data_IF_496991314027
#
_entry.id   IF_496991314027
#
_cell.length_a   1.000
_cell.length_b   1.000
_cell.length_c   1.000
_cell.angle_alpha   90.00
_cell.angle_beta   90.00
_cell.angle_gamma   90.00
#
_symmetry.space_group_name_H-M   'P 1'
#
loop_
_entity.id
_entity.type
_entity.pdbx_description
1 polymer ?
#
# COMPACT_ATOMS: atom_id res chain seq x y z
N UNK A 1 13.64 -10.68 -17.99
CA UNK A 1 12.66 -9.95 -17.18
C UNK A 1 12.77 -11.05 -15.70
N UNK A 2 12.92 -10.57 -14.40
CA UNK A 2 13.11 -11.44 -13.41
C UNK A 2 11.82 -10.49 -12.83
N UNK A 3 11.02 -11.19 -11.94
CA UNK A 3 9.67 -10.72 -11.95
C UNK A 3 9.04 -11.09 -10.02
N UNK A 4 8.47 -10.97 -9.32
CA UNK A 4 8.57 -10.86 -7.98
C UNK A 4 7.11 -10.36 -7.72
N UNK A 5 6.03 -10.22 -7.21
CA UNK A 5 4.87 -10.43 -6.46
C UNK A 5 5.34 -10.99 -5.07
N UNK A 6 4.72 -9.32 -3.92
CA UNK A 6 5.17 -9.81 -2.84
C UNK A 6 4.04 -9.17 -2.01
N UNK A 7 2.97 -10.02 -1.51
CA UNK A 7 1.73 -9.76 -0.95
C UNK A 7 2.27 -9.73 0.54
N UNK A 8 1.58 -8.62 1.26
CA UNK A 8 1.01 -8.34 2.91
C UNK A 8 0.03 -9.03 2.77
N UNK A 9 0.25 -10.28 3.54
CA UNK A 9 -1.12 -11.03 3.71
C UNK A 9 -2.14 -10.25 4.98
N UNK A 10 -1.34 -9.45 5.64
CA UNK A 10 -2.15 -8.90 6.91
C UNK A 10 -3.14 -7.59 6.63
N UNK A 11 -2.13 -6.96 5.28
CA UNK A 11 -2.85 -5.37 4.38
C UNK A 11 -3.82 -6.13 3.71
N UNK A 12 -3.34 -6.89 2.79
CA UNK A 12 -4.11 -7.06 1.89
C UNK A 12 -2.74 -6.14 0.43
N UNK A 13 -1.57 -5.73 0.65
CA UNK A 13 -1.21 -5.23 -0.01
C UNK A 13 0.18 -5.39 -1.11
N UNK A 14 -0.05 -5.24 -2.14
CA UNK A 14 0.99 -5.94 -3.26
C UNK A 14 1.71 -5.05 -3.66
N UNK A 15 3.09 -5.30 -3.83
CA UNK A 15 4.31 -4.79 -4.00
C UNK A 15 5.30 -5.47 -5.18
N UNK A 16 6.24 -4.76 -5.74
CA UNK A 16 6.80 -5.72 -6.97
C UNK A 16 7.86 -5.03 -6.84
N UNK A 17 8.87 -6.57 -7.32
CA UNK A 17 9.90 -6.06 -7.51
C UNK A 17 10.48 -7.06 -8.94
N UNK A 18 11.00 -5.99 -9.87
CA UNK A 18 10.78 -6.08 -11.36
C UNK A 18 12.03 -5.92 -11.54
N UNK A 19 13.17 -6.53 -12.04
CA UNK A 19 14.06 -6.26 -12.63
C UNK A 19 14.87 -7.24 -14.02
N UNK A 20 16.61 -6.41 -14.16
CA UNK A 20 17.07 -7.20 -15.47
C UNK A 20 18.20 -7.99 -14.79
N UNK A 21 17.86 -9.35 -15.33
CA UNK A 21 18.92 -10.35 -14.31
C UNK A 21 20.87 -9.62 -14.93
N UNK A 22 20.59 -9.56 -16.67
CA UNK A 22 21.92 -9.14 -17.29
C UNK A 22 22.62 -8.09 -17.19
N UNK A 23 21.51 -6.62 -16.49
CA UNK A 23 22.18 -5.41 -16.21
C UNK A 23 22.45 -5.51 -14.76
N UNK A 24 21.84 -6.29 -14.08
CA UNK A 24 22.24 -6.14 -12.69
C UNK A 24 21.05 -5.22 -11.72
N UNK A 25 19.81 -4.54 -12.41
CA UNK A 25 18.94 -3.70 -11.71
C UNK A 25 18.30 -4.30 -11.50
N UNK A 26 17.42 -3.52 -10.34
CA UNK A 26 15.81 -3.84 -10.08
C UNK A 26 15.30 -2.19 -10.03
N UNK A 27 13.86 -2.57 -10.31
CA UNK A 27 12.84 -1.44 -9.64
C UNK A 27 12.06 -2.14 -8.58
N UNK A 28 11.83 -1.32 -7.70
CA UNK A 28 10.32 -1.69 -6.33
C UNK A 28 8.96 -1.14 -6.76
N UNK A 29 8.40 -1.24 -6.99
CA UNK A 29 6.83 -0.65 -7.25
C UNK A 29 5.97 -1.10 -6.22
N UNK A 30 5.19 0.00 -5.01
CA UNK A 30 4.64 0.65 -4.17
C UNK A 30 5.35 0.01 -2.64
N UNK A 31 6.51 0.29 -2.58
CA UNK A 31 7.30 -0.48 -1.37
C UNK A 31 6.60 -0.28 0.28
N UNK A 32 6.41 -1.51 0.97
CA UNK A 32 5.48 -1.18 2.09
C UNK A 32 6.75 -0.88 3.25
N UNK A 33 6.56 -0.19 4.31
CA UNK A 33 7.28 0.41 5.37
C UNK A 33 8.20 -0.50 6.20
N UNK A 34 7.18 -1.64 6.40
CA UNK A 34 7.39 -2.61 6.87
C UNK A 34 8.15 -3.83 6.39
N UNK A 35 8.14 -3.72 5.21
CA UNK A 35 9.35 -4.92 4.20
C UNK A 35 9.88 -4.19 3.72
N UNK A 36 10.84 -3.38 3.78
CA UNK A 36 12.08 -2.49 3.62
C UNK A 36 13.13 -3.65 3.53
N UNK A 37 13.48 -4.81 4.35
CA UNK A 37 14.13 -5.44 4.48
C UNK A 37 14.09 -6.88 3.44
N UNK A 38 12.91 -6.69 3.67
CA UNK A 38 12.69 -8.07 2.48
C UNK A 38 12.47 -7.35 0.93
N UNK A 39 12.39 -6.09 0.61
CA UNK A 39 13.18 -5.97 -1.03
C UNK A 39 14.49 -6.35 -1.10
N UNK A 40 15.34 -5.48 -0.33
CA UNK A 40 16.68 -5.78 -0.14
C UNK A 40 17.42 -6.72 -0.31
N UNK A 41 16.79 -7.93 0.62
CA UNK A 41 17.64 -9.33 0.71
C UNK A 41 17.11 -9.92 -0.48
N UNK A 42 15.37 -9.84 -0.83
CA UNK A 42 15.33 -10.59 -2.24
C UNK A 42 15.88 -9.84 -3.43
N UNK A 43 16.02 -8.82 -3.63
CA UNK A 43 17.03 -8.10 -4.97
C UNK A 43 18.60 -8.63 -4.20
N UNK A 44 19.04 -8.91 -3.49
CA UNK A 44 20.25 -10.01 -3.26
C UNK A 44 20.87 -11.06 -3.59
N UNK A 45 19.51 -11.96 -3.35
CA UNK A 45 19.13 -13.07 -3.72
C UNK A 45 19.43 -13.66 -4.94
N UNK A 46 18.72 -12.88 -5.91
CA UNK A 46 18.50 -12.55 -7.07
C UNK A 46 19.92 -11.90 -8.21
N UNK A 47 20.41 -11.91 -7.07
CA UNK A 47 21.96 -10.67 -7.79
C UNK A 47 21.57 -9.13 -8.34
N UNK A 48 20.55 -8.87 -7.84
CA UNK A 48 19.85 -7.56 -8.36
C UNK A 48 20.40 -6.20 -7.46
N UNK A 49 20.97 -4.96 -7.89
CA UNK A 49 20.64 -3.90 -6.91
C UNK A 49 18.96 -2.92 -7.10
N UNK A 50 18.70 -2.44 -6.52
CA UNK A 50 17.54 -1.56 -6.74
C UNK A 50 18.26 -0.64 -7.02
N UNK A 51 17.59 -0.20 -8.01
CA UNK A 51 18.29 1.45 -8.50
C UNK A 51 16.97 2.39 -8.38
N UNK A 52 15.77 2.39 -8.77
CA UNK A 52 14.45 2.92 -9.02
C UNK A 52 13.52 2.37 -7.61
N UNK A 53 12.55 3.36 -7.63
CA UNK A 53 11.23 2.76 -6.68
C UNK A 53 10.33 3.65 -7.16
N UNK A 54 9.02 3.41 -7.73
CA UNK A 54 8.27 3.84 -8.24
C UNK A 54 6.86 3.64 -7.09
N UNK A 55 5.82 5.03 -7.23
CA UNK A 55 4.93 4.49 -6.46
C UNK A 55 3.56 4.76 -7.79
N UNK A 56 2.56 4.07 -7.72
CA UNK A 56 1.58 4.02 -8.40
C UNK A 56 0.30 4.93 -8.13
N UNK A 57 0.50 5.54 -6.89
CA UNK A 57 -0.18 6.63 -6.49
C UNK A 57 0.15 7.20 -4.91
N UNK A 58 -0.24 7.93 -4.56
CA UNK A 58 0.03 8.81 -2.84
C UNK A 58 -1.19 7.43 -2.11
N UNK A 59 -0.66 6.72 -1.52
CA UNK A 59 -1.43 5.79 -0.60
C UNK A 59 -1.89 6.54 0.12
N UNK A 60 -3.14 5.85 1.12
CA UNK A 60 -3.53 6.57 2.01
C UNK A 60 -3.98 5.36 3.01
N UNK A 61 -3.97 3.95 2.85
CA UNK A 61 -3.92 3.16 3.87
C UNK A 61 -2.57 2.42 4.69
N UNK A 62 -1.78 2.60 4.06
CA UNK A 62 -0.07 2.55 4.90
C UNK A 62 0.91 3.42 4.54
N UNK A 63 1.87 3.50 5.46
CA UNK A 63 2.84 4.52 5.20
C UNK A 63 3.91 3.77 4.00
N UNK A 64 3.98 4.46 2.72
CA UNK A 64 5.23 3.85 2.06
C UNK A 64 6.39 3.47 2.43
N UNK A 65 7.10 2.49 2.01
CA UNK A 65 8.91 2.11 2.27
C UNK A 65 9.67 3.01 1.33
N UNK A 66 9.24 4.07 0.38
CA UNK A 66 9.80 4.45 -0.67
C UNK A 66 11.22 5.32 -0.16
N UNK A 67 11.33 6.19 0.70
CA UNK A 67 11.87 6.52 1.95
C UNK A 67 12.97 5.45 2.36
N UNK A 68 12.62 4.88 3.08
CA UNK A 68 13.01 3.98 3.71
C UNK A 68 14.27 3.33 2.88
N UNK A 69 13.92 2.52 2.07
CA UNK A 69 14.33 2.03 1.14
C UNK A 69 15.37 2.74 0.30
N UNK A 70 15.23 3.97 -0.23
CA UNK A 70 16.33 4.73 -0.83
C UNK A 70 17.21 5.33 0.20
N UNK A 71 17.20 5.20 1.43
CA UNK A 71 18.05 5.62 2.04
C UNK A 71 19.05 4.83 2.15
N UNK A 72 18.10 3.29 2.31
CA UNK A 72 19.71 1.42 2.44
C UNK A 72 19.86 1.32 1.35
N UNK A 73 19.05 1.84 0.02
CA UNK A 73 19.87 1.45 -1.64
C UNK A 73 20.60 2.64 -2.23
N UNK A 74 20.23 4.00 -1.83
CA UNK A 74 20.26 5.10 -2.96
C UNK A 74 19.54 4.88 -3.96
N UNK A 75 18.23 4.36 -4.40
CA UNK A 75 17.57 4.44 -5.37
C UNK A 75 16.76 5.63 -5.43
N UNK A 76 16.58 5.62 -6.85
CA UNK A 76 15.59 6.91 -6.79
C UNK A 76 14.77 6.81 -6.82
N UNK A 77 13.41 7.66 -5.83
CA UNK A 77 12.12 7.45 -6.34
C UNK A 77 11.58 8.13 -7.23
N UNK A 78 10.46 7.87 -8.27
CA UNK A 78 9.59 8.40 -8.88
C UNK A 78 8.36 8.68 -8.98
N UNK A 79 7.87 9.63 -8.64
CA UNK A 79 6.39 9.81 -8.69
C UNK A 79 6.07 10.53 -9.62
N UNK A 80 4.19 10.64 -9.79
CA UNK A 80 3.50 11.31 -11.25
C UNK A 80 3.91 12.93 -10.87
N UNK A 81 3.95 13.21 -11.95
CA UNK A 81 4.13 14.93 -11.29
C UNK A 81 2.71 15.83 -11.17
N UNK A 82 1.19 14.85 -10.92
CA UNK A 82 0.17 15.85 -10.16
C UNK A 82 0.70 15.65 -8.96
N UNK A 83 1.82 14.52 -8.48
CA UNK A 83 1.89 14.27 -6.87
C UNK A 83 1.88 15.61 -6.10
N UNK A 84 1.58 15.68 -4.88
CA UNK A 84 2.35 16.88 -4.10
C UNK A 84 3.36 16.72 -2.93
N UNK A 85 4.28 15.94 -3.25
CA UNK A 85 5.26 15.27 -2.17
C UNK A 85 6.29 16.27 -2.20
N UNK A 86 6.27 17.30 -1.32
CA UNK A 86 7.34 17.67 -0.80
C UNK A 86 9.00 17.05 -0.27
N UNK A 87 9.19 15.90 -0.29
CA UNK A 87 10.79 15.43 -0.71
C UNK A 87 11.48 15.02 -2.06
N UNK A 88 12.86 14.65 -2.12
CA UNK A 88 13.27 14.80 -3.37
C UNK A 88 12.81 13.40 -4.11
N UNK A 89 12.58 13.67 -5.12
CA UNK A 89 11.58 12.45 -5.90
C UNK A 89 12.03 13.05 -7.36
N UNK A 90 12.36 11.98 -8.76
CA UNK A 90 11.88 12.06 -10.14
C UNK A 90 10.63 11.93 -10.26
N UNK A 91 10.53 12.75 -11.02
CA UNK A 91 9.34 13.06 -11.48
C UNK A 91 8.97 12.39 -13.01
N UNK A 92 7.46 11.85 -13.34
CA UNK A 92 7.55 11.11 -14.39
C UNK A 92 5.67 11.64 -14.69
N UNK A 93 5.69 11.36 -16.06
CA UNK A 93 3.98 11.68 -16.74
C UNK A 93 3.80 10.55 -17.41
N UNK A 94 2.68 11.14 -18.12
CA UNK A 94 2.02 10.05 -18.88
C UNK A 94 2.95 9.71 -20.63
N UNK A 95 3.10 8.58 -20.48
CA UNK A 95 4.01 8.37 -21.89
C UNK A 95 5.02 8.21 -21.52
N UNK A 96 5.73 8.50 -20.26
CA UNK A 96 7.43 8.23 -20.11
C UNK A 96 7.39 7.07 -19.85
N UNK A 97 8.78 6.76 -19.83
CA UNK A 97 9.81 5.08 -19.74
C UNK A 97 10.66 5.40 -18.68
N UNK A 98 10.20 4.18 -17.85
CA UNK A 98 11.42 3.53 -16.70
C UNK A 98 11.81 2.29 -17.37
N UNK A 99 13.19 2.44 -17.93
CA UNK A 99 14.21 1.57 -18.33
C UNK A 99 14.74 1.22 -16.96
N UNK A 100 14.76 -0.55 -16.91
CA UNK A 100 15.71 -1.18 -16.10
C UNK A 100 16.24 -2.56 -16.88
N UNK A 101 17.37 -2.20 -17.64
CA UNK A 101 18.17 -2.75 -18.73
C UNK A 101 17.51 -2.99 -19.85
N UNK A 102 16.67 -4.39 -19.76
CA UNK A 102 15.79 -4.83 -21.17
C UNK A 102 14.69 -4.86 -20.55
N UNK A 103 13.93 -4.21 -19.20
CA UNK A 103 13.10 -4.00 -19.08
C UNK A 103 12.04 -2.97 -19.07
N UNK A 104 10.94 -2.39 -19.42
CA UNK A 104 11.18 -1.32 -19.90
C UNK A 104 9.06 -0.82 -19.26
N UNK A 105 8.89 -0.17 -18.26
CA UNK A 105 7.36 0.12 -17.87
C UNK A 105 7.77 1.49 -18.41
N UNK A 106 6.25 1.53 -18.78
CA UNK A 106 5.75 2.62 -19.39
C UNK A 106 4.57 3.15 -18.61
N UNK A 107 4.78 4.50 -18.19
CA UNK A 107 3.60 4.90 -17.17
C UNK A 107 2.39 5.45 -18.02
N UNK A 108 0.85 4.81 -17.72
CA UNK A 108 -0.23 5.40 -18.09
C UNK A 108 -0.24 6.58 -16.92
N UNK A 109 -1.21 7.64 -16.83
CA UNK A 109 -2.23 8.41 -15.95
C UNK A 109 -3.03 7.96 -15.88
N UNK A 110 -3.96 7.57 -14.62
CA UNK A 110 -4.99 6.65 -14.51
C UNK A 110 -5.69 7.81 -13.65
N UNK A 111 -5.64 8.55 -13.17
CA UNK A 111 -6.41 9.48 -12.34
C UNK A 111 -7.86 8.67 -12.27
N UNK A 112 -8.16 8.73 -10.59
CA UNK A 112 -9.33 8.55 -10.18
C UNK A 112 -9.03 7.84 -8.90
N UNK A 113 -8.61 7.12 -8.88
CA UNK A 113 -8.64 6.72 -7.16
C UNK A 113 -7.79 7.93 -6.69
N UNK A 114 -6.60 8.12 -7.12
CA UNK A 114 -5.97 9.80 -6.48
C UNK A 114 -5.98 10.66 -7.91
N UNK A 115 -5.81 11.81 -7.79
CA UNK A 115 -5.14 12.56 -8.59
C UNK A 115 -4.08 12.14 -9.62
N UNK A 116 -3.06 11.65 -8.81
CA UNK A 116 -1.64 11.62 -9.29
C UNK A 116 -1.41 9.86 -10.12
N UNK A 117 -2.61 9.20 -9.21
CA UNK A 117 -2.69 7.68 -10.02
C UNK A 117 -2.19 7.20 -11.28
N UNK A 118 -1.60 6.50 -11.41
CA UNK A 118 -0.82 5.81 -12.74
C UNK A 118 -0.81 4.21 -12.82
N UNK A 119 -0.65 4.06 -13.69
CA UNK A 119 -0.40 2.52 -14.11
C UNK A 119 0.74 2.18 -14.83
N UNK A 120 1.24 0.88 -14.69
CA UNK A 120 2.91 1.05 -15.21
C UNK A 120 2.81 -0.52 -16.35
N UNK A 121 2.87 -0.41 -17.83
CA UNK A 121 2.36 -1.21 -18.61
C UNK A 121 4.07 -1.01 -18.86
N UNK A 122 4.03 -3.06 -18.55
CA UNK A 122 5.57 -3.34 -18.33
C UNK A 122 6.40 -4.83 -19.95
N UNK A 123 7.33 -4.23 -20.01
CA UNK A 123 7.26 -4.99 -21.80
C UNK A 123 8.88 -5.54 -21.18
N UNK A 124 9.05 -6.88 -21.40
CA UNK A 124 10.13 -7.75 -21.23
C UNK A 124 10.44 -7.53 -22.87
N UNK A 125 11.66 -6.35 -23.17
CA UNK A 125 12.41 -6.55 -24.08
C UNK A 125 13.02 -7.16 -24.83
N UNK A 126 13.60 -8.39 -24.34
CA UNK A 126 14.49 -9.53 -24.58
C UNK A 126 13.29 -10.57 -24.75
N UNK A 127 12.18 -10.72 -24.92
CA UNK A 127 11.28 -11.23 -25.15
C UNK A 127 10.29 -10.99 -26.48
N UNK A 128 9.68 -9.91 -26.54
CA UNK A 128 8.89 -9.43 -27.18
C UNK A 128 8.95 -7.76 -27.64
N UNK A 129 8.21 -7.39 -28.01
CA UNK A 129 7.71 -5.68 -28.37
C UNK A 129 6.54 -5.32 -27.58
N UNK A 130 5.73 -6.30 -27.20
CA UNK A 130 4.43 -6.07 -26.99
C UNK A 130 4.78 -6.07 -25.47
N UNK A 131 3.85 -5.54 -24.98
CA UNK A 131 3.64 -5.72 -23.30
C UNK A 131 3.18 -6.78 -22.34
N UNK A 132 3.26 -7.21 -21.34
CA UNK A 132 3.25 -8.49 -21.20
C UNK A 132 2.03 -8.19 -20.41
N UNK A 133 2.51 -7.33 -18.89
CA UNK A 133 1.65 -7.04 -17.92
C UNK A 133 1.22 -5.48 -17.67
N UNK A 134 0.36 -5.08 -16.87
CA UNK A 134 0.57 -4.27 -16.48
C UNK A 134 0.26 -3.80 -14.90
N UNK A 135 0.78 -3.40 -14.06
CA UNK A 135 0.54 -3.18 -12.37
C UNK A 135 -0.21 -1.96 -12.53
N UNK A 136 -1.68 -2.22 -11.85
CA UNK A 136 -2.70 -1.16 -11.82
C UNK A 136 -2.72 0.15 -10.81
N UNK A 137 -2.23 -0.55 -10.21
CA UNK A 137 -1.96 0.33 -8.77
C UNK A 137 -3.35 -0.02 -8.22
N UNK A 138 -4.25 1.41 -7.79
CA UNK A 138 -5.38 1.27 -7.46
C UNK A 138 -6.38 1.53 -8.36
N UNK A 139 -5.92 1.92 -9.58
CA UNK A 139 -6.50 2.23 -10.93
C UNK A 139 -7.70 1.52 -10.60
N UNK A 140 -7.61 -0.27 -11.08
CA UNK A 140 -8.19 -1.41 -11.30
C UNK A 140 -8.01 -2.64 -10.23
N UNK A 141 -8.85 -3.43 -9.81
CA UNK A 141 -8.54 -4.55 -8.75
C UNK A 141 -9.52 -5.88 -9.77
N UNK A 142 -8.51 -7.06 -9.03
CA UNK A 142 -9.55 -8.24 -9.77
C UNK A 142 -10.94 -8.59 -9.14
N UNK A 143 -11.49 -7.86 -9.91
CA UNK A 143 -13.09 -8.15 -9.80
C UNK A 143 -13.74 -6.43 -9.33
N UNK A 144 -12.98 -5.67 -9.29
CA UNK A 144 -13.53 -4.15 -8.73
C UNK A 144 -12.69 -3.27 -9.44
N UNK A 145 -12.94 -1.57 -9.28
CA UNK A 145 -12.00 -1.04 -8.90
C UNK A 145 -11.61 -0.10 -8.12
N UNK A 146 -10.84 1.01 -7.77
CA UNK A 146 -9.96 1.82 -6.73
C UNK A 146 -11.52 2.66 -6.21
N UNK A 147 -11.64 2.77 -4.98
CA UNK A 147 -12.93 3.96 -4.68
C UNK A 147 -11.96 5.35 -5.01
N UNK A 148 -13.20 5.92 -5.24
CA UNK A 148 -12.78 7.71 -5.89
C UNK A 148 -12.93 8.30 -4.40
N UNK A 149 -12.55 8.24 -3.07
CA UNK A 149 -12.73 8.70 -1.97
C UNK A 149 -12.73 9.99 -2.17
N UNK A 150 -11.11 10.89 -2.37
CA UNK A 150 -10.35 11.84 -2.66
C UNK A 150 -11.25 12.79 -3.40
N UNK A 151 -11.60 12.73 -3.97
CA UNK A 151 -12.35 13.50 -5.23
C UNK A 151 -13.82 13.57 -5.20
N UNK A 152 -14.38 11.83 -4.78
CA UNK A 152 -15.84 11.90 -5.31
C UNK A 152 -16.32 11.66 -6.11
N UNK A 153 -17.44 12.24 -7.05
CA UNK A 153 -18.33 12.26 -8.22
C UNK A 153 -16.96 12.39 -9.41
N UNK A 154 -16.51 13.84 -8.93
CA UNK A 154 -15.30 13.77 -10.42
C UNK A 154 -14.36 12.68 -10.31
N UNK A 155 -13.90 12.07 -9.45
CA UNK A 155 -12.91 11.49 -9.53
C UNK A 155 -13.20 9.74 -9.65
N UNK A 156 -14.96 9.85 -9.20
CA UNK A 156 -15.37 8.71 -10.01
C UNK A 156 -15.22 8.56 -11.84
N UNK A 157 -15.86 9.85 -12.11
CA UNK A 157 -15.84 10.33 -13.30
C UNK A 157 -14.18 10.24 -14.17
N UNK A 158 -13.33 10.58 -13.65
CA UNK A 158 -11.91 10.41 -14.21
C UNK A 158 -11.82 9.27 -13.79
N UNK A 159 -11.63 8.15 -13.00
CA UNK A 159 -11.88 6.90 -13.18
C UNK A 159 -12.51 5.89 -14.33
N UNK A 160 -13.63 6.10 -14.71
CA UNK A 160 -14.63 5.58 -15.56
C UNK A 160 -13.62 6.15 -17.27
N UNK A 161 -13.24 7.29 -17.11
CA UNK A 161 -12.16 8.10 -18.46
C UNK A 161 -10.46 7.40 -18.60
N UNK A 162 -10.08 7.15 -17.58
CA UNK A 162 -8.87 6.25 -17.58
C UNK A 162 -8.82 4.96 -17.75
N UNK A 163 -9.98 4.37 -17.50
CA UNK A 163 -10.47 2.79 -17.52
C UNK A 163 -10.74 2.66 -19.09
N UNK A 164 -11.49 3.43 -19.53
CA UNK A 164 -11.84 3.51 -21.07
C UNK A 164 -10.37 4.14 -22.18
N UNK A 165 -9.61 4.87 -22.18
CA UNK A 165 -8.84 5.51 -22.94
C UNK A 165 -7.54 4.74 -22.94
N UNK A 166 -7.37 3.93 -21.20
CA UNK A 166 -6.09 3.19 -21.16
C UNK A 166 -6.46 1.82 -21.01
N UNK A 167 -6.55 1.47 -19.58
CA UNK A 167 -6.68 0.19 -19.61
C UNK A 167 -7.45 -1.01 -20.78
N UNK A 168 -8.29 -0.43 -21.15
CA UNK A 168 -10.11 -0.94 -21.71
C UNK A 168 -9.47 -1.19 -23.30
N UNK A 169 -8.35 -0.25 -23.61
CA UNK A 169 -7.52 -0.48 -24.81
C UNK A 169 -6.31 -1.42 -24.72
N UNK A 170 -5.95 -2.01 -24.19
CA UNK A 170 -4.72 -2.93 -23.59
C UNK A 170 -5.63 -4.52 -24.69
N UNK A 171 -4.88 -5.20 -25.14
CA UNK A 171 -5.00 -6.71 -25.61
C UNK A 171 -5.60 -7.75 -24.47
N UNK A 172 -6.41 -8.37 -24.78
CA UNK A 172 -7.12 -9.07 -23.54
C UNK A 172 -6.39 -10.30 -22.93
N UNK A 173 -4.43 -10.58 -23.20
CA UNK A 173 -3.45 -11.53 -22.78
C UNK A 173 -3.02 -10.92 -21.95
N UNK A 174 -2.96 -9.12 -22.04
CA UNK A 174 -2.31 -7.98 -20.81
C UNK A 174 -2.48 -8.63 -19.16
N UNK A 175 -1.69 -9.38 -18.37
CA UNK A 175 -2.40 -9.24 -17.24
C UNK A 175 -2.45 -8.23 -16.54
N UNK A 176 -3.38 -8.30 -15.28
CA UNK A 176 -3.30 -7.41 -14.59
C UNK A 176 -2.50 -8.08 -13.10
N UNK A 177 -1.91 -7.01 -12.46
CA UNK A 177 -1.22 -6.63 -11.25
C UNK A 177 -1.60 -5.36 -10.14
N UNK A 178 -2.50 -5.56 -9.33
CA UNK A 178 -3.11 -4.60 -8.81
C UNK A 178 -2.04 -4.23 -7.18
N UNK A 179 -2.39 -2.70 -6.73
CA UNK A 179 -1.30 -2.47 -5.35
C UNK A 179 -2.26 -3.57 -4.18
N UNK A 180 -3.53 -3.93 -4.07
CA UNK A 180 -4.27 -4.12 -3.75
C UNK A 180 -4.97 -5.75 -3.73
N UNK A 181 -5.12 -6.39 -2.91
CA UNK A 181 -6.02 -7.68 -3.07
C UNK A 181 -7.27 -8.31 -2.23
N UNK A 182 -7.51 -9.03 -1.38
CA UNK A 182 -8.38 -9.55 -0.95
C UNK A 182 -7.47 -8.86 0.63
N UNK A 183 -8.96 -8.43 1.02
CA UNK A 183 -8.60 -7.89 3.03
C UNK A 183 -8.19 -6.36 3.03
N UNK A 184 -7.99 -5.56 1.45
CA UNK A 184 -7.95 -4.26 1.77
C UNK A 184 -8.94 -4.05 1.44
N UNK A 185 -9.15 -2.12 2.48
CA UNK A 185 -10.30 -1.07 2.16
C UNK A 185 -10.08 -0.28 1.01
N UNK A 186 -8.68 -0.27 0.71
CA UNK A 186 -8.86 0.39 -0.68
C UNK A 186 -10.51 -0.33 -2.15
N UNK A 187 -10.73 -1.52 -2.12
CA UNK A 187 -11.52 -1.92 -2.96
C UNK A 187 -13.06 -2.49 -1.66
N UNK A 188 -13.94 -2.59 -3.02
CA UNK A 188 -15.25 -2.95 -2.05
C UNK A 188 -15.33 -4.59 -1.76
N UNK A 189 -14.81 -5.31 -2.76
CA UNK A 189 -15.20 -6.80 -3.20
C UNK A 189 -13.97 -7.38 -3.94
N UNK A 190 -13.13 -7.54 -3.46
CA UNK A 190 -11.56 -7.93 -4.17
C UNK A 190 -11.55 -9.39 -3.95
N UNK A 191 -10.99 -9.90 -5.76
CA UNK A 191 -10.83 -11.13 -5.60
C UNK A 191 -9.29 -11.91 -4.26
N UNK A 192 -9.30 -12.84 -3.87
CA UNK A 192 -8.22 -13.43 -3.27
C UNK A 192 -7.20 -14.05 -4.28
N UNK A 193 -7.53 -13.91 -5.23
CA UNK A 193 -6.51 -13.83 -6.56
C UNK A 193 -5.38 -12.98 -6.65
N UNK A 194 -4.18 -13.20 -6.65
CA UNK A 194 -3.30 -11.75 -7.08
C UNK A 194 -3.30 -11.31 -8.31
N UNK A 195 -3.66 -11.84 -9.69
CA UNK A 195 -3.59 -11.72 -11.05
C UNK A 195 -4.61 -12.02 -11.37
N UNK A 196 -4.82 -11.33 -12.53
CA UNK A 196 -6.13 -11.62 -13.67
C UNK A 196 -5.15 -11.03 -14.91
N UNK A 197 -6.38 -11.02 -16.33
CA UNK A 197 -6.21 -10.47 -17.50
C UNK A 197 -7.09 -9.60 -18.21
N UNK A 198 -6.57 -8.23 -18.67
CA UNK A 198 -7.66 -7.60 -19.29
C UNK A 198 -8.62 -7.90 -20.12
N UNK A 199 -8.76 -9.31 -20.64
CA UNK A 199 -9.78 -9.64 -21.72
C UNK A 199 -10.88 -10.07 -20.00
N UNK A 200 -10.29 -10.52 -19.39
CA UNK A 200 -10.97 -11.48 -18.25
C UNK A 200 -11.79 -10.50 -17.33
N UNK A 201 -11.26 -9.52 -17.09
CA UNK A 201 -11.98 -8.06 -16.33
C UNK A 201 -13.08 -7.84 -17.45
N UNK A 202 -12.24 -7.10 -18.52
CA UNK A 202 -13.38 -6.23 -18.80
C UNK A 202 -15.08 -7.21 -19.39
N UNK A 203 -14.37 -8.68 -19.16
CA UNK A 203 -16.44 -9.46 -18.89
C UNK A 203 -16.71 -9.29 -18.06
N UNK A 204 -15.75 -10.05 -17.08
CA UNK A 204 -16.37 -10.41 -15.25
C UNK A 204 -16.83 -9.15 -14.49
N UNK A 205 -15.65 -8.20 -14.76
CA UNK A 205 -15.58 -7.04 -13.63
C UNK A 205 -17.25 -6.27 -13.16
N UNK A 206 -17.23 -6.30 -11.92
CA UNK A 206 -19.04 -5.81 -12.26
C UNK A 206 -18.82 -4.29 -12.52
N UNK A 207 -17.70 -3.87 -12.12
CA UNK A 207 -17.67 -2.01 -11.94
C UNK A 207 -17.55 -1.81 -13.32
N UNK A 208 -16.82 -2.36 -14.12
CA UNK A 208 -16.92 -2.25 -15.85
C UNK A 208 -18.09 -2.89 -16.42
N UNK A 209 -19.22 -3.38 -15.88
CA UNK A 209 -20.57 -3.54 -16.62
C UNK A 209 -21.66 -2.32 -16.77
N UNK A 210 -21.12 -0.93 -16.17
CA UNK A 210 -21.74 0.32 -16.28
C UNK A 210 -21.73 0.32 -17.70
N UNK A 211 -22.75 0.78 -18.23
CA UNK A 211 -23.41 1.30 -19.66
C UNK A 211 -23.05 2.75 -19.98
N UNK A 212 -22.77 3.89 -19.08
CA UNK A 212 -22.42 4.89 -19.13
C UNK A 212 -22.18 5.80 -17.88
N UNK A 213 -20.59 6.65 -18.25
CA UNK A 213 -20.03 7.46 -16.77
C UNK A 213 -20.85 7.53 -16.05
N UNK A 214 -22.29 8.26 -16.16
CA UNK A 214 -22.99 8.33 -15.15
C UNK A 214 -23.44 7.30 -14.30
N UNK A 215 -23.58 6.05 -14.79
CA UNK A 215 -23.99 4.56 -14.26
C UNK A 215 -23.37 4.14 -13.48
N UNK A 216 -21.82 4.37 -14.03
CA UNK A 216 -20.58 3.99 -13.50
C UNK A 216 -20.64 5.14 -11.90
N UNK A 217 -20.83 6.68 -11.99
CA UNK A 217 -20.35 7.06 -10.86
C UNK A 217 -21.35 7.08 -9.91
N UNK A 218 -22.49 6.83 -10.42
CA UNK A 218 -23.32 6.22 -9.43
C UNK A 218 -23.17 4.96 -8.46
N UNK A 219 -22.52 4.30 -9.30
CA UNK A 219 -22.56 2.60 -8.92
C UNK A 219 -21.10 3.30 -7.79
N UNK A 220 -20.31 3.74 -8.19
CA UNK A 220 -18.77 3.78 -7.06
C UNK A 220 -19.26 4.64 -6.15
N UNK A 221 -21.04 5.66 -5.76
CA UNK A 221 -20.75 6.43 -5.02
C UNK A 221 -21.64 5.93 -3.74
N UNK A 222 -22.07 4.81 -4.39
CA UNK A 222 -23.07 3.88 -3.77
C UNK A 222 -22.47 3.24 -2.62
N UNK A 223 -22.47 3.59 -1.22
CA UNK A 223 -22.35 3.05 -0.29
C UNK A 223 -20.78 2.88 -0.11
N UNK A 224 -19.66 3.56 -0.23
CA UNK A 224 -18.29 4.62 0.18
C UNK A 224 -18.62 3.97 1.87
N UNK A 225 -17.63 3.33 2.29
CA UNK A 225 -17.49 2.97 4.20
C UNK A 225 -17.18 4.07 4.56
N UNK A 226 -16.97 4.43 5.82
CA UNK A 226 -16.27 5.48 6.33
C UNK A 226 -14.60 5.71 5.85
N UNK A 227 -14.17 6.49 5.66
CA UNK A 227 -12.83 6.57 5.77
C UNK A 227 -12.04 6.60 7.23
N UNK A 228 -10.62 5.68 6.93
CA UNK A 228 -10.32 5.51 8.66
C UNK A 228 -9.28 6.74 9.02
N UNK A 229 -9.59 6.90 10.47
CA UNK A 229 -9.34 7.65 11.60
C UNK A 229 -7.61 8.41 10.77
N UNK A 230 -6.50 7.39 10.89
CA UNK A 230 -5.21 7.76 10.21
C UNK A 230 -5.00 7.95 8.75
N UNK A 231 -6.40 8.26 7.73
CA UNK A 231 -6.63 8.76 6.50
C UNK A 231 -5.18 9.89 6.42
N UNK A 232 -5.78 11.00 7.06
CA UNK A 232 -4.80 11.75 6.76
C UNK A 232 -3.45 12.15 6.97
N UNK A 233 -3.16 11.24 8.36
CA UNK A 233 -1.80 11.21 8.98
C UNK A 233 -0.63 10.43 7.74
N UNK A 234 -1.24 9.89 7.47
CA UNK A 234 -1.21 8.37 6.26
C UNK A 234 -0.27 9.60 5.19
N UNK A 235 -1.39 10.15 4.39
CA UNK A 235 -1.38 10.79 3.16
C UNK A 235 -0.22 12.07 3.87
N UNK A 236 -0.33 12.50 4.55
CA UNK A 236 0.60 13.64 5.07
C UNK A 236 1.77 13.27 5.05
N UNK A 237 2.37 12.10 5.93
CA UNK A 237 3.40 10.94 5.77
C UNK A 237 3.91 11.03 4.37
N UNK A 238 3.29 9.99 3.87
CA UNK A 238 3.93 10.00 2.30
C UNK A 238 3.91 10.74 0.95
N UNK A 239 3.22 12.28 1.78
CA UNK A 239 3.47 13.41 0.37
C UNK A 239 5.20 13.89 1.61
N UNK A 240 5.64 13.76 2.72
CA UNK A 240 6.31 14.13 3.34
C UNK A 240 6.01 15.04 4.06
N UNK A 241 4.68 15.79 4.17
CA UNK A 241 4.58 17.19 4.86
C UNK A 241 4.00 16.79 6.52
N UNK A 242 4.24 15.79 6.92
CA UNK A 242 4.07 14.98 7.94
C UNK A 242 5.75 14.38 8.19
N UNK A 243 6.36 14.45 8.89
CA UNK A 243 7.43 13.39 9.46
C UNK A 243 6.97 12.03 9.69
N UNK A 244 8.55 11.17 9.18
CA UNK A 244 8.38 9.50 9.80
C UNK A 244 9.10 9.88 10.71
N UNK A 245 8.24 9.09 11.45
CA UNK A 245 8.98 9.02 13.38
C UNK A 245 9.21 7.47 12.92
N UNK A 246 10.12 6.94 13.82
CA UNK A 246 10.64 5.51 14.18
C UNK A 246 10.29 5.48 15.65
N UNK A 247 9.10 4.24 15.94
CA UNK A 247 8.72 4.13 17.64
C UNK A 247 10.14 4.43 18.16
N UNK A 248 10.28 4.82 19.43
CA UNK A 248 11.20 4.41 19.77
C UNK A 248 10.89 3.90 21.50
N UNK A 249 10.07 2.74 21.52
CA UNK A 249 9.57 1.99 22.64
C UNK A 249 10.65 1.71 23.88
N UNK A 250 10.33 2.33 25.28
CA UNK A 250 11.31 1.92 26.35
C UNK A 250 10.44 1.07 27.13
N UNK A 251 11.34 0.67 27.91
CA UNK A 251 10.69 -0.39 29.29
C UNK A 251 9.73 0.59 30.17
N UNK A 252 8.45 -0.34 30.33
CA UNK A 252 8.03 0.72 31.67
C UNK A 252 8.27 -0.62 32.95
N UNK A 253 8.63 -0.29 33.74
CA UNK A 253 7.71 -1.23 35.21
C UNK A 253 6.27 -1.21 35.52
N UNK A 254 5.82 -2.02 35.99
CA UNK A 254 4.38 -2.42 36.65
C UNK A 254 3.89 -0.73 37.15
N UNK A 255 4.47 -0.29 37.40
CA UNK A 255 3.97 0.88 38.53
C UNK A 255 3.76 2.50 37.68
N UNK A 256 4.92 2.31 36.74
CA UNK A 256 4.87 3.63 35.79
C UNK A 256 3.76 3.26 34.71
N UNK A 257 3.56 2.44 34.24
CA UNK A 257 2.58 2.00 33.64
C UNK A 257 1.20 2.26 34.03
N UNK A 258 1.01 1.49 35.68
CA UNK A 258 -0.12 2.31 36.25
C UNK A 258 -0.19 3.29 36.32
N UNK A 259 0.18 3.72 36.67
CA UNK A 259 0.83 5.99 37.13
C UNK A 259 0.27 6.19 35.55
N UNK A 260 0.69 5.81 34.49
CA UNK A 260 0.81 6.66 33.23
C UNK A 260 -0.86 6.32 32.54
N UNK A 261 -1.51 5.29 32.89
CA UNK A 261 -2.70 4.90 32.71
C UNK A 261 -3.93 5.34 33.37
N UNK A 262 -3.63 5.07 34.98
CA UNK A 262 -4.22 6.02 35.95
C UNK A 262 -4.22 7.49 35.86
N UNK A 263 -3.30 8.19 34.76
CA UNK A 263 -3.46 9.53 34.87
C UNK A 263 -3.97 10.07 33.25
N UNK A 264 -4.80 9.15 33.12
CA UNK A 264 -5.22 9.35 31.79
C UNK A 264 -4.37 9.45 30.30
N UNK A 265 -3.01 9.82 30.84
CA UNK A 265 -2.05 9.65 29.86
C UNK A 265 -1.47 8.85 28.90
N UNK A 266 -2.07 7.39 28.67
CA UNK A 266 -1.54 6.37 28.00
C UNK A 266 -2.70 5.22 28.32
N UNK A 267 -2.23 4.29 27.08
CA UNK A 267 -3.73 3.10 26.87
C UNK A 267 -2.58 2.11 26.78
N UNK A 268 -2.95 0.45 27.73
CA UNK A 268 -2.32 -0.31 27.44
C UNK A 268 -2.80 -1.33 26.10
N UNK A 269 -2.24 -1.53 25.25
CA UNK A 269 -2.25 -2.57 23.77
C UNK A 269 -1.96 -3.82 23.93
N UNK A 270 -3.25 -4.76 24.25
CA UNK A 270 -2.58 -6.29 24.83
C UNK A 270 -2.65 -6.91 23.90
N UNK A 271 -1.23 -7.85 23.57
CA UNK A 271 -1.18 -8.44 22.46
C UNK A 271 -1.22 -9.52 22.33
N UNK A 272 -1.63 -9.76 23.30
CA UNK A 272 -2.11 -11.85 23.79
C UNK A 272 -3.26 -12.12 22.68
N UNK A 273 -3.36 -13.31 23.37
CA UNK A 273 -4.59 -13.93 22.19
C UNK A 273 -5.89 -13.72 23.74
N UNK A 274 -7.04 -13.84 22.61
CA UNK A 274 -8.33 -13.49 23.85
C UNK A 274 -8.30 -14.29 24.56
N UNK A 275 -8.28 -15.66 25.01
CA UNK A 275 -8.29 -16.26 25.84
C UNK A 275 -7.38 -16.05 27.52
N UNK A 276 -6.31 -15.74 26.75
CA UNK A 276 -4.90 -15.10 28.04
C UNK A 276 -5.71 -13.97 28.56
N UNK A 277 -6.30 -12.98 27.50
CA UNK A 277 -6.76 -11.85 27.86
C UNK A 277 -7.90 -11.74 28.55
N UNK A 278 -8.81 -12.63 28.48
CA UNK A 278 -10.07 -13.29 29.05
C UNK A 278 -10.11 -13.76 30.39
N UNK A 279 -8.97 -14.54 30.66
CA UNK A 279 -8.72 -14.89 31.98
C UNK A 279 -8.19 -14.00 32.99
N UNK A 280 -7.07 -12.67 32.12
CA UNK A 280 -6.70 -11.99 33.27
C UNK A 280 -6.08 -10.86 32.66
N UNK A 281 -6.46 -9.52 32.23
CA UNK A 281 -5.99 -8.01 32.22
C UNK A 281 -5.63 -7.09 32.82
N UNK A 282 -5.13 -6.30 32.14
CA UNK A 282 -5.20 -4.46 32.76
C UNK A 282 -6.24 -3.88 33.20
N UNK A 283 -7.08 -3.58 33.61
CA UNK A 283 -8.52 -2.44 33.97
C UNK A 283 -7.86 -1.43 32.90
N UNK A 284 -9.25 -1.55 31.60
CA UNK A 284 -9.21 -0.76 30.66
C UNK A 284 -7.78 -0.49 29.68
N UNK A 285 -7.23 -1.92 29.60
CA UNK A 285 -6.31 -2.42 28.46
C UNK A 285 -7.54 -2.74 27.53
N UNK A 286 -7.11 -2.67 25.97
CA UNK A 286 -7.47 -2.97 24.70
C UNK A 286 -6.99 -4.05 24.30
N UNK A 287 -7.73 -4.94 23.90
CA UNK A 287 -6.78 -6.85 23.18
C UNK A 287 -6.63 -6.48 21.76
N UNK A 288 -5.90 -6.49 21.32
CA UNK A 288 -5.96 -6.88 19.51
C UNK A 288 -4.43 -8.01 19.28
N UNK A 289 -5.00 -9.23 19.43
CA UNK A 289 -4.27 -9.77 19.26
C UNK A 289 -2.92 -9.77 17.92
N UNK A 290 -2.14 -9.89 18.42
CA UNK A 290 -0.45 -9.54 17.51
C UNK A 290 -0.86 -10.48 16.37
N UNK A 291 -1.45 -11.72 15.99
CA UNK A 291 -1.37 -13.04 15.43
C UNK A 291 -2.83 -12.78 14.53
N UNK A 292 -3.70 -11.63 14.95
CA UNK A 292 -4.67 -11.57 14.30
C UNK A 292 -4.91 -10.76 12.75
N UNK A 293 -5.72 -11.00 11.68
CA UNK A 293 -5.54 -10.40 10.35
C UNK A 293 -5.62 -9.12 10.93
N UNK A 294 -4.69 -8.00 10.05
CA UNK A 294 -4.65 -6.56 10.03
C UNK A 294 -4.74 -5.63 11.72
N UNK A 295 -4.02 -6.55 12.20
CA UNK A 295 -3.38 -6.14 13.96
C UNK A 295 -3.29 -4.74 13.70
N UNK A 296 -2.37 -4.06 12.87
CA UNK A 296 -2.22 -2.35 12.83
C UNK A 296 -3.19 -1.71 12.60
N UNK A 297 -4.31 -2.12 11.58
CA UNK A 297 -5.13 -1.15 11.08
C UNK A 297 -5.85 -1.02 12.00
N UNK A 298 -6.47 -2.62 12.81
CA UNK A 298 -7.48 -2.49 13.99
C UNK A 298 -7.22 -1.47 14.91
N UNK A 299 -5.72 -1.62 15.15
CA UNK A 299 -5.02 -0.37 16.16
C UNK A 299 -5.05 0.66 15.88
N UNK A 300 -5.02 1.53 14.49
CA UNK A 300 -5.13 2.29 13.82
C UNK A 300 -6.52 2.93 14.31
N UNK A 301 -7.59 2.33 14.02
CA UNK A 301 -8.78 2.84 14.24
C UNK A 301 -9.15 3.62 15.54
N UNK A 302 -8.74 3.27 16.96
CA UNK A 302 -8.29 2.94 17.91
C UNK A 302 -7.64 4.46 18.93
N UNK A 303 -6.62 4.15 18.30
CA UNK A 303 -5.64 4.96 18.87
C UNK A 303 -5.41 5.69 18.48
N UNK A 304 -5.59 6.75 19.27
CA UNK A 304 -5.26 8.66 19.41
C UNK A 304 -4.72 8.97 18.77
N UNK A 305 -4.26 10.02 18.38
CA UNK A 305 -3.76 10.94 18.06
C UNK A 305 -3.06 11.52 19.15
N UNK A 306 -1.59 11.15 20.17
CA UNK A 306 -1.41 11.90 21.15
C UNK A 306 -0.99 11.15 22.30
N UNK A 307 -1.57 10.21 22.17
CA UNK A 307 -1.67 9.24 23.55
C UNK A 307 -0.38 8.02 23.44
N UNK A 308 0.08 8.01 24.18
CA UNK A 308 1.17 6.85 24.22
C UNK A 308 0.46 5.85 24.25
N UNK A 309 1.10 4.69 23.56
CA UNK A 309 0.47 3.05 23.51
C UNK A 309 1.62 2.36 24.06
N UNK A 310 1.12 1.68 25.66
CA UNK A 310 2.14 1.12 26.49
C UNK A 310 1.54 -0.61 25.66
N UNK A 311 2.60 -1.33 25.16
CA UNK A 311 2.64 -2.51 24.23
C UNK A 311 2.66 -3.94 26.18
N UNK A 312 1.88 -4.51 25.88
CA UNK A 312 1.92 -5.44 27.06
C UNK A 312 1.56 -6.80 26.11
N UNK A 313 3.06 -7.55 25.72
CA UNK A 313 3.37 -8.64 24.70
C UNK A 313 4.10 -9.72 25.93
N UNK A 314 3.52 -10.70 25.08
CA UNK A 314 3.95 -11.81 25.31
C UNK A 314 5.53 -12.34 25.48
N UNK A 315 6.08 -12.01 24.61
CA UNK A 315 7.96 -12.68 24.27
C UNK A 315 8.37 -11.18 23.71
N UNK A 316 9.42 -11.19 24.00
CA UNK A 316 9.99 -9.90 23.40
C UNK A 316 9.92 -9.86 21.84
N UNK A 317 9.83 -10.81 21.23
CA UNK A 317 9.44 -10.97 19.67
C UNK A 317 8.87 -10.25 19.24
N UNK A 318 7.87 -10.12 19.91
CA UNK A 318 6.32 -9.71 19.51
C UNK A 318 6.37 -8.01 19.15
N UNK A 319 7.30 -7.24 20.11
CA UNK A 319 7.75 -5.89 19.78
C UNK A 319 8.20 -5.46 18.55
N UNK A 320 9.52 -6.20 18.81
CA UNK A 320 9.42 -5.67 16.77
C UNK A 320 8.88 -5.49 15.85
N UNK A 321 7.73 -6.76 16.10
CA UNK A 321 6.73 -7.54 14.85
C UNK A 321 5.60 -5.98 15.30
N UNK A 322 4.90 -5.83 16.45
CA UNK A 322 4.02 -4.95 16.62
C UNK A 322 4.64 -3.71 16.29
N UNK A 323 5.83 -3.03 16.36
CA UNK A 323 6.24 -1.87 16.18
C UNK A 323 6.30 -1.50 14.07
N UNK A 324 6.45 -3.14 13.06
CA UNK A 324 6.35 -2.50 11.98
C UNK A 324 5.32 -2.56 11.77
N UNK A 325 4.09 -2.79 12.29
CA UNK A 325 2.80 -3.42 11.90
C UNK A 325 2.19 -1.68 11.78
N UNK A 326 2.24 -0.92 13.27
CA UNK A 326 2.30 -0.40 13.65
C UNK A 326 2.69 1.00 12.58
N UNK A 327 3.74 1.05 12.62
CA UNK A 327 4.65 2.24 11.80
C UNK A 327 4.11 2.63 10.55
N UNK A 328 3.61 0.80 10.04
CA UNK A 328 3.12 0.65 8.63
C UNK A 328 1.61 1.87 9.18
N UNK A 329 0.37 1.94 9.77
CA UNK A 329 -0.52 2.44 9.34
C UNK A 329 -0.47 4.15 10.40
N UNK A 330 1.37 4.20 10.53
CA UNK A 330 1.44 5.54 11.31
C UNK A 330 1.05 6.03 12.72
N UNK A 331 0.82 5.05 13.43
CA UNK A 331 1.08 4.54 14.68
C UNK A 331 2.04 4.73 15.23
N UNK A 332 2.99 6.23 15.86
CA UNK A 332 4.51 5.95 16.15
C UNK A 332 4.40 6.34 17.53
N UNK A 333 3.74 6.55 18.66
CA UNK A 333 3.62 6.96 19.72
C UNK A 333 3.26 5.68 20.29
N UNK A 334 4.57 4.65 20.75
CA UNK A 334 4.95 3.49 21.51
C UNK A 334 5.63 3.37 22.27
#
# INVERSE_FOLDING_TARGET
>A
MIFHQLLNEESGCLSYLIGCGEAGRAVVVDPGRDRVDEYVRLARKKGLRITQIVETHTHADHISGNRDLAAVTKASIALHRSTKAVFEHATVQDGDEIVVGNVVLKVLHTPGHTPDSLCLLVTDGARASEPWFVLTGDTMFIGDVGRPDLGGAEAAGQLWESLQSSLLRLDDTVEIYPAHGAGSLCGRAMSSKTASTIGFERRFNPALRARSKAEFVDLLMAGLPPKPPSFQTIVGKNLGTLPLELPKPRPYTAREAWEAVSAGGACVLDLRDPATYGDGHVPGALNVWIESPQFGDRVGWFATDGAPLILLTHTPSDIDRALRALARVGVDQV
#
